data_IF_151351759967
#
_entry.id   IF_151351759967
#
_cell.length_a   1.000
_cell.length_b   1.000
_cell.length_c   1.000
_cell.angle_alpha   90.00
_cell.angle_beta   90.00
_cell.angle_gamma   90.00
#
_symmetry.space_group_name_H-M   'P 1'
#
loop_
_entity.id
_entity.type
_entity.pdbx_description
1 polymer ?
#
# COMPACT_ATOMS: atom_id res chain seq x y z
N UNK A 1 -9.70 6.63 4.23
CA UNK A 1 -11.00 5.97 4.62
C UNK A 1 -11.28 4.83 3.23
N UNK A 2 -10.42 4.94 2.25
CA UNK A 2 -10.65 3.43 1.38
C UNK A 2 -9.89 2.60 1.86
N UNK A 3 -9.34 2.69 2.81
CA UNK A 3 -8.03 1.61 3.41
C UNK A 3 -9.03 1.16 4.76
N UNK A 4 -9.68 1.68 5.33
CA UNK A 4 -10.43 1.21 5.99
C UNK A 4 -11.52 0.45 5.91
N UNK A 5 -12.40 0.99 5.01
CA UNK A 5 -13.42 0.49 4.14
C UNK A 5 -12.92 -1.07 3.41
N UNK A 6 -11.69 -0.59 2.87
CA UNK A 6 -11.26 -2.24 2.07
C UNK A 6 -10.84 -3.38 3.02
N UNK A 7 -10.22 -2.80 4.33
CA UNK A 7 -10.19 -3.69 5.16
C UNK A 7 -11.52 -4.60 5.91
N UNK A 8 -12.24 -3.49 6.25
CA UNK A 8 -13.68 -4.23 6.73
C UNK A 8 -13.81 -5.04 5.91
N UNK A 9 -14.09 -5.04 4.35
CA UNK A 9 -14.70 -5.69 3.72
C UNK A 9 -14.10 -7.20 3.09
N UNK A 10 -13.09 -7.55 4.03
CA UNK A 10 -12.24 -8.72 4.11
C UNK A 10 -12.95 -10.18 4.99
N UNK A 11 -13.11 -10.97 3.61
CA UNK A 11 -14.08 -11.91 4.88
C UNK A 11 -13.83 -13.26 5.69
N UNK A 12 -11.89 -13.00 5.85
CA UNK A 12 -11.63 -14.04 6.63
C UNK A 12 -11.28 -13.15 8.14
N UNK A 13 -11.59 -11.92 8.10
CA UNK A 13 -11.62 -10.81 9.40
C UNK A 13 -12.57 -11.34 10.58
N UNK A 14 -12.23 -11.53 11.79
CA UNK A 14 -12.85 -11.36 13.29
C UNK A 14 -13.89 -10.50 13.39
N UNK A 15 -15.08 -10.91 14.13
CA UNK A 15 -15.77 -9.45 14.84
C UNK A 15 -15.35 -8.81 15.17
N UNK A 16 -14.28 -9.30 16.78
CA UNK A 16 -13.26 -8.51 17.39
C UNK A 16 -12.11 -7.10 16.29
N UNK A 17 -12.13 -7.80 15.37
CA UNK A 17 -11.44 -6.93 14.44
C UNK A 17 -12.17 -6.54 13.70
N UNK A 18 -13.41 -6.25 13.38
CA UNK A 18 -14.27 -5.21 12.70
C UNK A 18 -14.83 -4.36 13.37
N UNK A 19 -15.27 -5.10 14.91
CA UNK A 19 -15.28 -3.70 15.64
C UNK A 19 -14.29 -2.98 15.73
N UNK A 20 -13.07 -3.15 16.08
CA UNK A 20 -11.97 -2.31 16.50
C UNK A 20 -11.94 -1.42 15.36
N UNK A 21 -12.07 -1.83 14.02
CA UNK A 21 -11.68 -1.03 12.85
C UNK A 21 -12.81 0.07 12.62
N UNK A 22 -13.85 -0.32 13.09
CA UNK A 22 -15.52 0.61 13.33
C UNK A 22 -14.98 1.40 13.80
N UNK A 23 -14.56 1.24 14.95
CA UNK A 23 -14.36 2.40 16.58
C UNK A 23 -13.54 3.28 15.76
N UNK A 24 -12.16 2.67 14.92
CA UNK A 24 -11.28 3.43 13.95
C UNK A 24 -11.51 4.66 13.40
N UNK A 25 -12.76 4.36 12.51
CA UNK A 25 -13.20 5.19 11.33
C UNK A 25 -13.61 6.55 11.77
N UNK A 26 -14.35 6.85 12.47
CA UNK A 26 -14.63 7.93 13.08
C UNK A 26 -13.09 9.01 13.33
N UNK A 27 -11.80 8.21 14.19
CA UNK A 27 -11.29 9.10 14.85
C UNK A 27 -10.48 9.64 13.36
N UNK A 28 -10.20 8.40 12.50
CA UNK A 28 -9.53 9.20 11.35
C UNK A 28 -10.36 10.37 10.35
N UNK A 29 -11.57 10.16 10.34
CA UNK A 29 -12.44 11.18 10.16
C UNK A 29 -12.44 12.35 10.49
N UNK A 30 -12.27 12.34 11.92
CA UNK A 30 -11.82 13.51 12.72
C UNK A 30 -10.77 13.74 12.21
N UNK A 31 -9.76 13.00 12.48
CA UNK A 31 -8.27 13.49 12.35
C UNK A 31 -8.20 14.23 10.63
N UNK A 32 -8.86 13.40 9.87
CA UNK A 32 -8.54 14.16 8.46
C UNK A 32 -9.12 15.67 8.72
N UNK A 33 -10.26 15.72 9.14
CA UNK A 33 -11.20 17.26 9.67
C UNK A 33 -9.80 18.22 10.11
N UNK A 34 -9.68 17.70 11.30
CA UNK A 34 -8.80 18.36 12.15
C UNK A 34 -7.62 18.87 11.21
N UNK A 35 -6.84 18.05 10.28
CA UNK A 35 -5.97 18.36 9.31
C UNK A 35 -5.92 19.11 8.62
N UNK A 36 -7.51 19.38 8.02
CA UNK A 36 -7.85 20.33 6.46
C UNK A 36 -8.14 21.69 7.58
N UNK A 37 -8.84 21.84 8.87
CA UNK A 37 -8.72 22.95 9.65
C UNK A 37 -6.85 23.62 9.62
N UNK A 38 -6.26 23.10 9.56
CA UNK A 38 -4.83 23.86 9.89
C UNK A 38 -4.42 23.77 11.27
N UNK A 39 -4.82 22.80 12.27
CA UNK A 39 -4.60 22.43 13.55
C UNK A 39 -3.07 21.32 13.23
N UNK A 40 -2.46 21.63 14.67
CA UNK A 40 -0.76 21.18 14.51
C UNK A 40 -0.93 20.27 14.82
N UNK A 41 -1.44 19.54 16.10
CA UNK A 41 -1.89 18.43 16.64
C UNK A 41 -2.96 18.24 16.69
N UNK A 42 -3.22 16.60 16.67
CA UNK A 42 -4.73 16.20 16.95
C UNK A 42 -4.71 16.04 18.21
N UNK A 43 -6.12 15.84 18.37
CA UNK A 43 -7.01 15.58 19.54
C UNK A 43 -7.84 14.33 19.87
N UNK A 44 -7.85 13.60 18.79
CA UNK A 44 -8.22 12.18 18.77
C UNK A 44 -7.17 10.83 17.97
N UNK A 45 -5.69 11.43 17.75
CA UNK A 45 -4.98 10.34 17.41
C UNK A 45 -3.72 10.84 17.64
N UNK A 46 -2.57 10.19 18.24
CA UNK A 46 -1.49 11.30 18.62
C UNK A 46 -0.72 11.21 17.09
N UNK A 47 -1.00 12.00 16.16
CA UNK A 47 -0.65 12.33 15.26
C UNK A 47 0.02 13.62 15.20
N UNK A 48 0.77 13.82 13.87
CA UNK A 48 1.56 15.14 13.21
C UNK A 48 0.50 15.39 12.04
N UNK A 49 -0.65 16.63 12.16
CA UNK A 49 -1.22 17.29 11.14
C UNK A 49 -0.64 18.18 10.48
N UNK A 50 0.12 18.25 10.52
CA UNK A 50 1.31 19.27 9.49
C UNK A 50 1.91 18.07 8.38
N UNK A 51 2.31 17.18 8.76
CA UNK A 51 2.70 16.37 8.07
C UNK A 51 1.61 15.66 6.76
N UNK A 52 0.66 14.82 7.65
CA UNK A 52 -0.61 14.46 7.23
C UNK A 52 -1.32 15.30 6.25
N UNK A 53 -1.07 16.37 6.13
CA UNK A 53 -1.75 17.29 5.41
C UNK A 53 -0.75 17.79 4.15
N UNK A 54 0.67 17.81 4.18
CA UNK A 54 1.57 17.66 3.70
C UNK A 54 1.34 16.09 2.58
N UNK A 55 1.39 15.47 3.20
CA UNK A 55 1.12 13.55 2.57
C UNK A 55 0.20 14.19 1.89
N UNK A 56 -1.13 14.19 2.32
CA UNK A 56 -2.67 14.68 1.58
C UNK A 56 -2.68 15.52 -0.09
N UNK A 57 -1.33 16.39 0.11
CA UNK A 57 -1.07 17.31 -0.91
C UNK A 57 -0.45 16.28 -1.89
N UNK A 58 0.17 15.27 -1.32
CA UNK A 58 0.59 14.99 -2.48
C UNK A 58 0.14 14.16 -3.99
N UNK A 59 0.89 14.22 -5.22
CA UNK A 59 -0.27 13.81 -6.36
C UNK A 59 0.54 13.09 -6.91
N UNK A 60 0.87 10.98 -6.30
CA UNK A 60 1.73 10.31 -7.20
C UNK A 60 1.80 10.13 -8.33
N UNK A 61 0.41 10.01 -9.07
CA UNK A 61 0.10 10.19 -10.57
C UNK A 61 0.58 11.09 -11.24
N UNK A 62 0.73 12.28 -10.88
CA UNK A 62 1.18 13.56 -11.55
C UNK A 62 2.96 13.19 -11.82
N UNK A 63 3.69 13.00 -10.54
CA UNK A 63 4.68 12.68 -10.17
C UNK A 63 5.31 11.51 -10.89
N UNK A 64 4.45 10.38 -10.89
CA UNK A 64 5.22 9.20 -11.46
C UNK A 64 4.91 9.26 -12.96
N UNK A 65 4.17 9.93 -13.79
CA UNK A 65 4.14 10.23 -15.16
C UNK A 65 5.55 11.15 -15.59
N UNK A 66 6.15 11.65 -14.97
CA UNK A 66 7.40 12.36 -14.91
C UNK A 66 8.62 11.33 -15.25
N UNK A 67 8.50 9.97 -15.18
CA UNK A 67 9.73 9.36 -14.60
C UNK A 67 9.63 8.31 -16.18
N UNK A 68 10.92 8.47 -16.75
CA UNK A 68 10.72 8.27 -18.11
C UNK A 68 11.60 6.99 -18.85
N UNK A 69 12.40 6.63 -17.25
CA UNK A 69 13.45 5.31 -16.91
C UNK A 69 12.65 4.09 -17.44
N UNK A 70 13.08 2.97 -17.49
CA UNK A 70 11.90 1.74 -17.72
C UNK A 70 11.88 1.56 -15.67
N UNK A 71 11.01 0.98 -15.60
CA UNK A 71 10.05 1.17 -14.31
C UNK A 71 9.95 -0.72 -13.98
N UNK A 72 10.35 -0.69 -12.70
CA UNK A 72 9.82 -2.18 -11.91
C UNK A 72 8.64 -1.59 -10.90
N UNK A 73 7.09 -2.51 -11.01
CA UNK A 73 6.46 -2.08 -9.76
C UNK A 73 6.38 -3.59 -9.25
N UNK A 74 6.27 -4.00 -8.22
CA UNK A 74 6.22 -5.05 -6.87
C UNK A 74 4.94 -4.60 -6.46
N UNK A 75 4.44 -5.23 -6.58
CA UNK A 75 2.91 -5.06 -4.89
C UNK A 75 2.50 -6.78 -4.37
N UNK A 76 2.23 -6.63 -2.58
CA UNK A 76 1.66 -7.78 -2.33
C UNK A 76 0.24 -7.71 -2.71
N UNK A 77 -0.20 -9.08 -3.26
CA UNK A 77 -1.54 -9.26 -3.62
C UNK A 77 -2.39 -9.32 -2.25
N UNK A 78 -1.76 -9.38 -0.68
CA UNK A 78 -2.66 -8.99 -0.10
C UNK A 78 -2.22 -8.41 0.84
N UNK A 79 -1.74 -6.83 0.16
CA UNK A 79 -1.78 -5.63 0.89
C UNK A 79 -3.28 -4.70 1.67
N UNK A 80 -3.29 -4.89 2.62
CA UNK A 80 -4.37 -4.12 3.45
C UNK A 80 -4.25 -2.81 3.55
N UNK A 81 -2.92 -2.49 3.68
CA UNK A 81 -2.41 -0.92 3.42
C UNK A 81 -2.93 -0.41 2.25
N UNK A 82 -2.08 -0.71 1.43
CA UNK A 82 -2.25 0.15 0.09
C UNK A 82 -2.93 -0.78 -1.06
N UNK A 83 -4.28 -0.41 -1.57
CA UNK A 83 -4.85 -1.68 -1.96
C UNK A 83 -4.03 -2.07 -3.71
N UNK A 84 -4.04 -3.30 -4.17
CA UNK A 84 -3.40 -4.01 -5.10
C UNK A 84 -3.53 -3.05 -6.51
N UNK A 85 -4.53 -2.67 -6.87
CA UNK A 85 -5.15 -1.93 -8.26
C UNK A 85 -4.40 -0.44 -8.26
N UNK A 86 -3.70 0.05 -7.05
CA UNK A 86 -3.16 1.09 -6.97
C UNK A 86 -1.47 0.99 -7.95
N UNK A 87 -1.34 -0.43 -8.07
CA UNK A 87 0.04 -0.57 -8.69
C UNK A 87 -0.82 -0.73 -10.54
N UNK A 88 -1.44 -1.04 -10.80
CA UNK A 88 -2.36 -1.10 -11.93
C UNK A 88 -2.31 0.67 -12.51
N UNK A 89 -2.46 1.18 -11.57
CA UNK A 89 -3.26 3.17 -11.98
C UNK A 89 -1.94 3.94 -11.71
N UNK A 90 -0.43 2.98 -11.35
CA UNK A 90 0.50 4.11 -11.48
C UNK A 90 1.32 3.38 -12.73
N UNK A 91 1.01 1.88 -12.96
CA UNK A 91 1.31 1.52 -14.65
C UNK A 91 0.89 2.41 -15.66
N UNK A 92 -0.76 2.50 -15.32
CA UNK A 92 -1.47 3.21 -16.85
C UNK A 92 -1.16 4.53 -16.52
N UNK A 93 -0.81 5.50 -15.71
CA UNK A 93 -0.29 6.70 -15.77
C UNK A 93 1.30 6.92 -16.50
N UNK A 94 2.01 5.44 -16.19
CA UNK A 94 3.07 5.39 -17.11
C UNK A 94 3.36 5.65 -18.48
N UNK A 95 2.30 4.35 -18.72
CA UNK A 95 1.90 4.67 -19.91
C UNK A 95 1.57 5.51 -20.61
N UNK A 96 0.41 6.38 -20.17
CA UNK A 96 -0.29 7.41 -20.63
C UNK A 96 1.03 8.30 -21.09
N UNK A 97 1.47 8.54 -20.00
CA UNK A 97 3.12 9.17 -20.12
C UNK A 97 3.74 9.30 -21.26
N UNK A 98 3.84 8.06 -22.36
CA UNK A 98 4.68 7.44 -23.24
C UNK A 98 5.73 6.83 -22.47
N UNK A 99 5.72 6.12 -21.08
CA UNK A 99 6.78 5.14 -20.89
C UNK A 99 6.36 3.66 -21.05
N UNK A 100 6.86 3.07 -22.11
CA UNK A 100 6.09 1.76 -22.33
C UNK A 100 6.73 0.60 -21.68
N UNK A 101 8.13 1.23 -21.02
CA UNK A 101 9.10 0.08 -20.21
C UNK A 101 8.41 0.01 -18.60
N UNK A 102 7.18 -0.60 -18.53
CA UNK A 102 6.89 -0.67 -17.33
C UNK A 102 6.53 -2.48 -16.88
N UNK A 103 7.34 -2.93 -16.10
CA UNK A 103 6.80 -4.20 -16.10
C UNK A 103 6.14 -3.86 -14.18
N UNK A 104 4.88 -4.73 -13.99
CA UNK A 104 3.80 -4.51 -12.89
C UNK A 104 4.47 -6.68 -12.36
N UNK A 105 4.89 -6.47 -11.70
CA UNK A 105 4.20 -8.04 -10.38
C UNK A 105 3.88 -8.15 -9.17
N UNK A 106 3.03 -8.70 -9.61
CA UNK A 106 1.93 -9.43 -8.01
C UNK A 106 2.47 -10.47 -7.07
N UNK A 107 3.61 -10.54 -5.87
CA UNK A 107 3.66 -11.10 -5.07
C UNK A 107 2.71 -12.08 -4.31
N UNK A 108 2.45 -13.03 -4.69
CA UNK A 108 1.09 -14.26 -4.28
C UNK A 108 1.36 -14.19 -3.13
N UNK A 109 0.17 -14.25 -2.06
CA UNK A 109 -0.33 -14.11 -0.24
C UNK A 109 0.99 -13.56 0.35
N UNK A 110 0.48 -11.84 -0.43
CA UNK A 110 2.22 -11.70 0.30
C UNK A 110 1.58 -10.09 0.71
N UNK A 111 2.17 -9.71 1.91
CA UNK A 111 1.48 -8.51 2.83
C UNK A 111 2.08 -7.33 1.77
N UNK A 112 1.73 -6.35 2.36
CA UNK A 112 2.34 -4.29 2.34
C UNK A 112 3.95 -4.85 2.34
N UNK A 113 4.39 -5.05 3.45
CA UNK A 113 5.55 -5.31 3.90
C UNK A 113 6.74 -6.21 2.69
N UNK A 114 6.14 -7.44 2.14
CA UNK A 114 6.36 -8.34 1.57
C UNK A 114 6.85 -9.74 2.10
N UNK A 115 6.13 -9.66 3.19
CA UNK A 115 5.87 -10.97 4.10
C UNK A 115 4.77 -11.75 3.46
N UNK A 116 4.94 -13.10 4.29
CA UNK A 116 3.93 -13.60 3.79
C UNK A 116 2.69 -13.82 4.32
N UNK A 117 1.94 -13.71 3.80
CA UNK A 117 0.22 -13.28 4.62
C UNK A 117 -0.09 -14.33 5.21
N UNK A 118 -0.20 -14.15 6.77
CA UNK A 118 -0.37 -15.11 7.88
C UNK A 118 -2.14 -16.37 7.71
N UNK A 119 -2.77 -16.37 6.56
CA UNK A 119 -4.07 -16.80 6.56
C UNK A 119 -4.72 -17.14 5.51
N UNK A 120 -4.61 -18.63 5.57
CA UNK A 120 -4.81 -19.62 3.94
C UNK A 120 -3.44 -19.76 3.22
N UNK A 121 -2.20 -19.41 3.85
CA UNK A 121 -1.03 -19.43 3.06
C UNK A 121 0.06 -20.60 3.89
N UNK A 122 0.51 -21.35 2.62
CA UNK A 122 1.39 -22.90 3.21
C UNK A 122 2.57 -22.10 3.65
N UNK A 123 2.84 -21.21 2.54
CA UNK A 123 4.22 -20.33 3.07
C UNK A 123 4.46 -19.83 4.10
N UNK A 124 3.50 -19.38 4.89
CA UNK A 124 3.78 -18.88 6.27
C UNK A 124 4.46 -19.69 7.20
N UNK A 125 5.17 -19.09 8.35
CA UNK A 125 5.48 -19.92 9.01
C UNK A 125 5.66 -18.91 10.17
N UNK A 126 4.70 -19.38 11.76
CA UNK A 126 4.64 -18.60 12.33
C UNK A 126 5.57 -18.76 13.53
N UNK A 127 6.92 -19.26 13.08
CA UNK A 127 7.93 -18.74 14.00
C UNK A 127 9.22 -18.55 13.00
N UNK A 128 8.74 -17.85 12.24
CA UNK A 128 9.61 -16.68 10.95
C UNK A 128 8.69 -15.99 10.44
N UNK A 129 7.40 -14.82 11.09
CA UNK A 129 6.30 -14.63 10.94
C UNK A 129 7.23 -13.51 9.95
N UNK A 130 8.30 -13.06 9.95
CA UNK A 130 8.96 -11.69 9.41
C UNK A 130 9.90 -12.31 7.90
N UNK A 131 9.65 -13.69 7.56
CA UNK A 131 10.21 -13.84 6.80
C UNK A 131 9.56 -13.07 5.30
N UNK A 132 10.39 -12.76 4.30
CA UNK A 132 10.15 -12.06 3.47
C UNK A 132 9.90 -12.72 1.93
N UNK A 133 8.58 -12.61 1.07
CA UNK A 133 8.56 -13.49 0.08
C UNK A 133 10.03 -13.33 -0.62
N UNK A 134 10.70 -14.41 -0.73
CA UNK A 134 12.10 -14.77 -2.21
C UNK A 134 11.91 -14.62 -3.29
N UNK A 135 10.61 -14.34 -4.01
CA UNK A 135 10.37 -13.95 -5.18
C UNK A 135 10.31 -12.20 -5.55
N UNK A 136 10.39 -11.16 -4.38
CA UNK A 136 11.02 -10.14 -4.21
C UNK A 136 12.49 -9.97 -4.68
N UNK A 137 12.96 -10.61 -4.27
CA UNK A 137 14.64 -10.14 -5.04
C UNK A 137 15.31 -11.02 -6.14
N UNK A 138 14.67 -11.78 -6.57
CA UNK A 138 14.65 -12.47 -7.75
C UNK A 138 14.01 -11.74 -8.78
N UNK A 139 12.18 -11.25 -8.54
CA UNK A 139 12.44 -10.30 -9.59
C UNK A 139 13.37 -8.74 -9.66
N UNK A 140 13.83 -8.29 -8.72
CA UNK A 140 14.62 -6.84 -8.47
C UNK A 140 15.89 -7.37 -9.49
N UNK A 141 16.47 -8.85 -8.74
CA UNK A 141 17.78 -9.05 -9.49
C UNK A 141 17.51 -9.24 -11.33
N UNK A 142 16.55 -10.44 -11.96
CA UNK A 142 16.42 -10.39 -13.26
C UNK A 142 15.64 -9.19 -13.39
N UNK A 143 15.17 -8.06 -13.53
CA UNK A 143 14.66 -6.71 -14.05
C UNK A 143 15.83 -6.08 -14.21
N UNK A 144 16.82 -5.95 -13.19
CA UNK A 144 18.07 -5.15 -13.15
C UNK A 144 19.27 -5.77 -14.47
N UNK A 145 19.54 -6.98 -14.55
CA UNK A 145 20.36 -8.06 -15.57
C UNK A 145 19.68 -7.61 -17.29
N UNK A 146 18.07 -7.04 -16.88
CA UNK A 146 17.26 -7.22 -18.28
C UNK A 146 17.40 -5.66 -19.12
N UNK A 147 17.56 -4.85 -17.51
CA UNK A 147 17.61 -3.19 -17.88
C UNK A 147 18.58 -2.35 -17.61
N UNK A 148 19.81 -2.89 -17.21
CA UNK A 148 21.01 -2.24 -16.82
C UNK A 148 21.85 -2.36 -18.23
#
# INVERSE_FOLDING_TARGET
HEQLEYQLQQPWMSDPERDMLRAYQPLVEALIAEAKEGQVTSQVLPMNLEWLRQHMGLRPLDNVAKVQNPVLIIHGERDLKVMPYHAEELAAALDKAGNEEVQVHYLEDTTHEFLFFPYDNDDFDPLDPMRINPTLFELVVTWLDENL
#
